data_IF_555583609881
#
_entry.id   IF_555583609881
#
_cell.length_a   1.000
_cell.length_b   1.000
_cell.length_c   1.000
_cell.angle_alpha   90.00
_cell.angle_beta   90.00
_cell.angle_gamma   90.00
#
_symmetry.space_group_name_H-M   'P 1'
#
loop_
_entity.id
_entity.type
_entity.pdbx_description
1 polymer ?
#
# COMPACT_ATOMS: atom_id res chain seq x y z
N UNK A 1 58.32 -23.00 33.72
CA UNK A 1 57.11 -23.97 33.66
C UNK A 1 56.07 -22.14 32.99
N UNK A 2 56.66 -21.50 32.31
CA UNK A 2 55.85 -20.27 31.65
C UNK A 2 55.53 -20.00 30.37
N UNK A 3 56.02 -21.18 29.71
CA UNK A 3 55.79 -21.49 28.26
C UNK A 3 53.94 -21.74 27.71
N UNK A 4 53.48 -22.44 28.29
CA UNK A 4 51.94 -22.89 28.96
C UNK A 4 50.76 -21.59 28.82
N UNK A 5 51.41 -20.66 29.29
CA UNK A 5 50.34 -19.01 29.89
C UNK A 5 50.51 -18.23 28.76
N UNK A 6 51.49 -18.00 27.77
CA UNK A 6 51.49 -17.53 26.31
C UNK A 6 50.71 -18.18 25.93
N UNK A 7 50.54 -19.46 25.19
CA UNK A 7 49.53 -20.21 24.67
C UNK A 7 48.23 -20.26 25.01
N UNK A 8 47.80 -20.35 26.16
CA UNK A 8 46.87 -19.72 27.13
C UNK A 8 46.11 -18.59 26.94
N UNK A 9 47.19 -17.60 27.18
CA UNK A 9 46.50 -15.76 26.79
C UNK A 9 46.12 -16.07 25.62
N UNK A 10 46.84 -16.22 24.23
CA UNK A 10 46.06 -16.67 22.69
C UNK A 10 45.15 -17.11 22.51
N UNK A 11 44.70 -17.90 23.34
CA UNK A 11 43.38 -18.51 23.25
C UNK A 11 42.31 -18.11 23.78
N UNK A 12 42.73 -17.41 24.71
CA UNK A 12 41.80 -16.37 25.77
C UNK A 12 41.41 -15.43 24.82
N UNK A 13 42.29 -14.58 23.96
CA UNK A 13 42.02 -13.53 23.66
C UNK A 13 41.42 -13.69 22.26
N UNK A 14 41.34 -14.68 22.07
CA UNK A 14 40.34 -14.99 20.24
C UNK A 14 39.72 -15.54 20.87
N UNK A 15 38.77 -16.34 22.05
CA UNK A 15 37.89 -16.51 22.58
C UNK A 15 37.24 -15.59 22.73
N UNK A 16 37.47 -13.62 23.02
CA UNK A 16 36.61 -13.14 23.50
C UNK A 16 37.18 -11.69 22.00
N UNK A 17 37.48 -12.00 21.17
CA UNK A 17 37.34 -11.39 19.69
C UNK A 17 36.48 -12.28 19.04
N UNK A 18 35.33 -12.15 18.93
CA UNK A 18 33.96 -12.43 18.28
C UNK A 18 34.55 -11.92 17.09
N UNK A 19 35.31 -11.84 15.69
CA UNK A 19 35.16 -11.61 14.57
C UNK A 19 33.52 -11.63 14.24
N UNK A 20 32.50 -10.28 13.99
CA UNK A 20 31.53 -10.09 13.43
C UNK A 20 31.07 -11.27 11.85
N UNK A 21 30.73 -12.59 12.42
CA UNK A 21 30.29 -13.27 11.00
C UNK A 21 29.23 -12.95 11.06
N UNK A 22 28.66 -11.83 10.93
CA UNK A 22 27.25 -11.44 10.49
C UNK A 22 27.78 -10.75 8.92
N UNK A 23 26.59 -11.05 7.85
CA UNK A 23 26.69 -10.86 6.73
C UNK A 23 27.14 -9.50 6.22
N UNK A 24 27.92 -8.98 6.93
CA UNK A 24 28.68 -7.69 6.41
C UNK A 24 28.02 -6.75 5.96
N UNK A 25 28.46 -5.67 4.38
CA UNK A 25 28.32 -5.15 3.85
C UNK A 25 27.67 -5.91 2.81
N UNK A 26 27.86 -7.20 2.14
CA UNK A 26 27.67 -8.38 1.71
C UNK A 26 26.06 -8.51 1.66
N UNK A 27 25.61 -8.70 3.36
CA UNK A 27 24.22 -8.85 3.47
C UNK A 27 23.63 -7.21 3.39
N UNK A 28 24.21 -6.37 4.16
CA UNK A 28 23.55 -5.49 3.58
C UNK A 28 23.10 -4.64 2.31
N UNK A 29 24.36 -4.83 1.27
CA UNK A 29 24.11 -4.75 -0.09
C UNK A 29 22.58 -5.63 -0.58
N UNK A 30 22.68 -6.99 -0.29
CA UNK A 30 21.65 -8.12 -0.85
C UNK A 30 20.16 -7.59 0.04
N UNK A 31 20.46 -7.08 1.14
CA UNK A 31 18.96 -6.63 1.67
C UNK A 31 18.55 -5.12 1.30
N UNK A 32 19.52 -4.55 0.93
CA UNK A 32 19.35 -3.14 0.19
C UNK A 32 18.52 -2.90 -1.38
N UNK A 33 19.41 -4.27 -2.11
CA UNK A 33 18.96 -4.70 -3.42
C UNK A 33 17.73 -5.77 -3.39
N UNK A 34 16.88 -5.77 -2.29
CA UNK A 34 15.73 -6.57 -1.93
C UNK A 34 14.82 -5.43 -1.34
N UNK A 35 15.07 -4.33 -1.49
CA UNK A 35 14.30 -3.67 -1.18
C UNK A 35 13.57 -2.63 -2.23
N UNK A 36 12.96 -3.57 -2.65
CA UNK A 36 12.20 -3.56 -4.35
C UNK A 36 11.56 -2.21 -4.03
N UNK A 37 12.00 -0.60 -4.10
CA UNK A 37 11.17 0.39 -4.28
C UNK A 37 10.24 0.24 -5.46
N UNK A 38 8.71 1.21 -5.38
CA UNK A 38 8.12 0.65 -6.10
C UNK A 38 8.13 0.86 -7.77
N UNK A 39 9.46 1.11 -8.17
CA UNK A 39 9.74 1.34 -9.14
C UNK A 39 10.74 0.24 -9.59
N UNK A 40 10.44 -1.38 -9.50
CA UNK A 40 10.85 -2.20 -9.87
C UNK A 40 10.15 -2.76 -11.01
N UNK A 41 9.02 -2.98 -11.31
CA UNK A 41 8.18 -3.10 -12.72
C UNK A 41 8.19 -1.78 -13.12
N UNK A 42 7.98 -1.67 -14.66
CA UNK A 42 7.80 -0.82 -15.89
C UNK A 42 7.07 0.01 -15.47
N UNK A 43 7.11 1.34 -15.16
CA UNK A 43 6.55 2.70 -14.69
C UNK A 43 5.51 2.54 -15.06
N UNK A 44 5.09 2.13 -16.39
CA UNK A 44 3.51 1.45 -16.61
C UNK A 44 2.49 0.84 -15.40
N UNK A 45 2.92 0.01 -15.21
CA UNK A 45 2.67 -1.22 -14.00
C UNK A 45 2.62 -0.25 -12.79
N UNK A 46 3.27 0.23 -12.16
CA UNK A 46 3.36 0.86 -11.16
C UNK A 46 2.48 1.79 -11.39
N UNK A 47 1.59 2.96 -11.48
CA UNK A 47 1.37 4.14 -12.18
C UNK A 47 -0.65 3.03 -12.07
N UNK A 48 0.03 1.85 -12.70
CA UNK A 48 -1.90 1.10 -12.87
C UNK A 48 -1.95 0.67 -11.60
N UNK A 49 -0.83 -0.06 -10.95
CA UNK A 49 -1.24 -0.34 -9.56
C UNK A 49 -1.77 0.68 -8.56
N UNK A 50 -1.23 1.98 -8.99
CA UNK A 50 -1.36 3.12 -8.12
C UNK A 50 -2.90 3.48 -8.37
N UNK A 51 -3.09 3.55 -9.60
CA UNK A 51 -4.72 4.12 -10.30
C UNK A 51 -5.61 3.07 -9.63
N UNK A 52 -5.42 1.45 -9.42
CA UNK A 52 -6.32 0.68 -9.15
C UNK A 52 -6.56 0.69 -7.67
N UNK A 53 -5.98 1.15 -6.78
CA UNK A 53 -5.37 1.22 -5.31
C UNK A 53 -6.51 2.09 -5.26
N UNK A 54 -6.37 3.45 -5.75
CA UNK A 54 -7.22 4.61 -6.18
C UNK A 54 -8.24 4.81 -6.02
N UNK A 55 -8.98 3.67 -7.07
CA UNK A 55 -10.12 3.71 -7.72
C UNK A 55 -10.79 2.39 -6.54
N UNK A 56 -10.19 1.41 -5.91
CA UNK A 56 -10.20 0.95 -4.97
C UNK A 56 -10.96 1.90 -3.91
N UNK A 57 -10.21 2.91 -3.15
CA UNK A 57 -10.48 3.63 -2.15
C UNK A 57 -11.71 4.07 -2.54
N UNK A 58 -11.54 5.19 -3.74
CA UNK A 58 -12.89 6.20 -4.24
C UNK A 58 -14.05 4.64 -3.51
N UNK A 59 -14.55 4.00 -4.60
CA UNK A 59 -15.46 2.86 -4.52
C UNK A 59 -15.67 2.54 -2.81
N UNK A 60 -15.22 2.14 -2.12
CA UNK A 60 -15.47 2.12 -0.54
C UNK A 60 -15.74 3.04 -0.26
N UNK A 61 -15.67 4.54 0.47
CA UNK A 61 -15.67 5.65 0.26
C UNK A 61 -17.18 6.30 -0.63
N UNK A 62 -17.34 5.90 -1.48
CA UNK A 62 -18.72 5.92 -2.30
C UNK A 62 -19.80 5.35 -1.54
N UNK A 63 -20.01 3.91 -1.37
CA UNK A 63 -20.38 2.88 -0.45
C UNK A 63 -21.22 3.40 0.97
N UNK A 64 -19.59 4.17 1.58
CA UNK A 64 -20.33 5.02 2.62
C UNK A 64 -20.97 6.35 3.00
N UNK A 65 -20.41 7.04 1.48
CA UNK A 65 -21.62 8.01 1.62
C UNK A 65 -23.01 8.08 1.10
N UNK A 66 -23.13 6.55 0.37
CA UNK A 66 -24.74 6.14 0.50
C UNK A 66 -25.39 5.74 1.73
N UNK A 67 -24.58 5.24 2.31
CA UNK A 67 -24.76 4.67 3.80
C UNK A 67 -25.48 5.59 4.83
N UNK A 68 -24.54 7.08 5.11
CA UNK A 68 -24.79 8.49 5.43
C UNK A 68 -26.23 8.87 4.95
N UNK A 69 -26.05 8.84 3.23
CA UNK A 69 -27.23 9.54 2.98
C UNK A 69 -28.62 9.11 2.94
N UNK A 70 -28.64 7.62 2.80
CA UNK A 70 -29.79 6.25 2.92
C UNK A 70 -30.03 6.98 4.69
N UNK A 71 -29.89 6.86 5.67
CA UNK A 71 -29.60 7.38 7.05
C UNK A 71 -30.13 8.51 6.84
N UNK A 72 -29.94 10.01 6.59
CA UNK A 72 -29.91 10.83 6.39
C UNK A 72 -31.76 10.99 5.98
N UNK A 73 -31.95 10.16 4.90
CA UNK A 73 -33.09 10.18 4.07
C UNK A 73 -34.75 9.60 4.82
N UNK A 74 -34.10 8.47 5.72
CA UNK A 74 -34.91 8.28 6.62
C UNK A 74 -35.63 8.78 7.88
N UNK A 75 -34.19 9.15 8.37
CA UNK A 75 -34.41 9.67 9.57
C UNK A 75 -34.53 11.08 9.56
N UNK A 76 -34.89 11.73 8.54
CA UNK A 76 -35.69 13.02 8.13
C UNK A 76 -36.93 13.25 8.28
N UNK A 77 -38.01 12.13 8.26
CA UNK A 77 -39.08 12.56 9.22
C UNK A 77 -39.97 13.44 9.18
N UNK A 78 -39.79 14.31 8.50
CA UNK A 78 -40.70 15.69 7.74
C UNK A 78 -39.90 16.95 7.45
N UNK A 79 -38.34 16.44 7.85
CA UNK A 79 -37.98 18.20 6.66
C UNK A 79 -37.59 17.68 6.13
N UNK A 80 -38.21 18.52 4.45
CA UNK A 80 -37.84 18.59 3.44
C UNK A 80 -36.53 18.80 3.48
N UNK A 81 -35.98 19.70 3.26
CA UNK A 81 -34.73 20.19 2.87
C UNK A 81 -33.50 18.98 3.46
N UNK A 82 -33.93 18.35 4.39
CA UNK A 82 -32.83 17.24 4.68
C UNK A 82 -33.22 15.63 3.76
N UNK A 83 -34.19 15.46 3.28
CA UNK A 83 -34.86 14.73 2.59
C UNK A 83 -34.08 14.96 1.08
N UNK A 84 -34.30 16.24 0.49
CA UNK A 84 -33.39 16.78 -0.32
C UNK A 84 -31.85 17.08 -0.76
N UNK A 85 -31.16 17.40 0.37
CA UNK A 85 -30.07 17.03 0.77
C UNK A 85 -29.59 15.55 0.32
N UNK A 86 -30.18 14.23 1.12
CA UNK A 86 -29.83 13.14 1.15
C UNK A 86 -30.26 12.65 -0.09
N UNK A 87 -31.15 13.37 -1.20
CA UNK A 87 -30.78 12.17 -2.93
C UNK A 87 -30.46 13.44 -3.24
N UNK A 88 -29.89 14.35 -3.49
CA UNK A 88 -28.82 15.12 -3.82
C UNK A 88 -27.40 14.54 -3.73
N UNK A 89 -26.95 14.04 -2.31
CA UNK A 89 -26.09 13.33 -2.30
C UNK A 89 -25.98 11.62 -2.93
N UNK A 90 -27.24 10.85 -2.82
CA UNK A 90 -27.06 9.71 -3.74
C UNK A 90 -27.19 9.97 -5.16
N UNK A 91 -27.44 11.35 -5.51
CA UNK A 91 -27.60 11.52 -6.98
C UNK A 91 -25.80 11.83 -7.43
N UNK A 92 -25.20 12.61 -6.45
CA UNK A 92 -23.54 12.74 -7.08
C UNK A 92 -22.89 11.24 -6.52
N UNK A 93 -23.06 10.60 -5.37
CA UNK A 93 -22.60 9.87 -5.48
C UNK A 93 -22.70 8.36 -6.50
N UNK A 94 -23.80 8.27 -6.98
CA UNK A 94 -24.13 7.49 -8.26
C UNK A 94 -23.45 7.72 -9.21
N UNK A 95 -23.30 9.03 -9.73
CA UNK A 95 -22.70 9.37 -10.79
C UNK A 95 -20.83 9.32 -10.52
N UNK A 96 -20.93 9.28 -9.36
CA UNK A 96 -19.20 9.29 -9.09
C UNK A 96 -18.98 7.39 -9.09
N UNK A 97 -20.03 6.76 -8.96
CA UNK A 97 -19.39 5.03 -9.00
C UNK A 97 -19.69 5.00 -10.71
N UNK A 98 -20.15 5.47 -11.10
CA UNK A 98 -20.57 5.11 -12.61
C UNK A 98 -19.21 5.79 -13.39
N UNK A 99 -18.30 7.03 -13.03
CA UNK A 99 -17.30 7.48 -13.19
C UNK A 99 -16.04 6.40 -13.05
N UNK A 100 -15.68 5.79 -11.86
CA UNK A 100 -14.99 4.91 -11.14
C UNK A 100 -15.22 3.03 -12.09
N UNK A 101 -16.36 3.21 -12.46
CA UNK A 101 -16.10 1.77 -13.10
C UNK A 101 -15.64 1.88 -14.57
N UNK A 102 -16.31 3.20 -14.98
CA UNK A 102 -15.37 3.25 -16.83
C UNK A 102 -13.91 3.70 -16.65
N UNK A 103 -13.87 4.13 -15.62
CA UNK A 103 -12.05 4.40 -15.33
C UNK A 103 -11.47 2.79 -15.46
N UNK A 104 -11.92 2.00 -14.63
CA UNK A 104 -11.61 0.62 -14.69
C UNK A 104 -11.50 -0.07 -15.91
N UNK A 105 -12.39 0.12 -16.43
CA UNK A 105 -12.51 -0.46 -17.73
C UNK A 105 -11.74 0.07 -19.12
N UNK A 106 -11.79 1.71 -18.71
CA UNK A 106 -10.42 2.15 -19.33
C UNK A 106 -9.03 1.89 -19.59
N UNK A 107 -8.49 1.80 -18.03
CA UNK A 107 -7.83 1.05 -18.19
C UNK A 107 -7.20 -0.14 -18.03
N UNK A 108 -8.54 -0.66 -18.32
CA UNK A 108 -7.97 -2.47 -18.58
C UNK A 108 -8.11 -2.67 -19.96
N UNK A 109 -8.53 -1.32 -20.98
CA UNK A 109 -8.50 -1.52 -22.63
C UNK A 109 -6.94 -1.04 -22.57
N UNK A 110 -6.33 0.11 -22.13
CA UNK A 110 -4.93 0.48 -22.22
C UNK A 110 -4.35 -0.38 -22.14
N UNK A 111 -4.20 -1.48 -20.98
CA UNK A 111 -3.30 -3.17 -20.84
C UNK A 111 -3.50 -3.51 -21.86
N UNK A 112 -4.71 -3.68 -22.69
CA UNK A 112 -4.97 -5.02 -23.42
C UNK A 112 -4.69 -4.65 -24.99
N UNK A 113 -4.89 -3.05 -25.17
CA UNK A 113 -4.28 -2.96 -26.60
C UNK A 113 -3.23 -2.13 -26.65
N UNK A 114 -2.02 -3.13 -26.12
CA UNK A 114 -0.83 -2.49 -26.30
C UNK A 114 -0.25 -4.15 -26.28
N UNK A 115 -0.31 -4.96 -27.00
CA UNK A 115 0.32 -6.33 -27.17
C UNK A 115 -0.22 -6.56 -28.70
#
# INVERSE_FOLDING_TARGET
MNSYLIHAYFLVNTAAAQVFNGPGLEGGVTQAGMIDGPIQAPLRVVILDMMYKALSFLGLAGVLMIVIAGFTFVLSGGSDTAKDRAKKIILYVAIGLIVVFLARTMVGFLLNGLS
#
